data_IF_251532268667
#
_entry.id   IF_251532268667
#
_cell.length_a   1.000
_cell.length_b   1.000
_cell.length_c   1.000
_cell.angle_alpha   90.00
_cell.angle_beta   90.00
_cell.angle_gamma   90.00
#
_symmetry.space_group_name_H-M   'P 1'
#
loop_
_entity.id
_entity.type
_entity.pdbx_description
1 polymer ?
#
# COMPACT_ATOMS: atom_id res chain seq x y z
N UNK A 1 -57.78 -61.94 45.46
CA UNK A 1 -58.16 -63.36 44.81
C UNK A 1 -57.74 -62.45 43.45
N UNK A 2 -57.94 -63.61 42.23
CA UNK A 2 -57.57 -63.78 41.42
C UNK A 2 -57.64 -62.62 40.04
N UNK A 3 -56.79 -62.66 39.53
CA UNK A 3 -55.76 -63.65 38.29
C UNK A 3 -55.11 -62.26 37.26
N UNK A 4 -54.42 -62.60 36.97
CA UNK A 4 -53.71 -63.49 35.35
C UNK A 4 -52.23 -63.04 35.23
N UNK A 5 -51.54 -64.03 34.46
CA UNK A 5 -50.12 -63.86 34.02
C UNK A 5 -50.69 -63.44 32.81
N UNK A 6 -49.83 -62.93 32.25
CA UNK A 6 -49.09 -62.83 30.71
C UNK A 6 -47.94 -62.39 30.36
N UNK A 7 -47.38 -63.40 29.61
CA UNK A 7 -45.74 -63.25 29.24
C UNK A 7 -45.71 -63.37 27.54
N UNK A 8 -44.95 -63.20 27.20
CA UNK A 8 -44.04 -61.84 26.63
C UNK A 8 -44.31 -60.96 25.41
N UNK A 9 -43.57 -60.43 25.18
CA UNK A 9 -43.15 -59.72 23.84
C UNK A 9 -41.76 -60.03 23.27
N UNK A 10 -40.80 -60.20 22.41
CA UNK A 10 -39.81 -60.34 21.93
C UNK A 10 -39.12 -58.82 21.69
N UNK A 11 -38.37 -58.51 22.43
CA UNK A 11 -37.39 -56.87 22.02
C UNK A 11 -36.54 -57.88 21.19
N UNK A 12 -37.01 -57.09 20.25
CA UNK A 12 -36.05 -57.71 18.82
C UNK A 12 -34.56 -56.18 18.63
N UNK A 13 -33.87 -56.64 19.26
CA UNK A 13 -32.59 -55.79 19.37
C UNK A 13 -32.43 -55.08 17.72
N UNK A 14 -32.61 -53.65 17.47
CA UNK A 14 -31.97 -53.33 16.30
C UNK A 14 -30.64 -53.26 16.80
N UNK A 15 -29.81 -53.81 15.61
CA UNK A 15 -28.14 -53.36 15.81
C UNK A 15 -27.94 -51.86 15.92
N UNK A 16 -28.00 -51.32 16.84
CA UNK A 16 -27.49 -49.58 16.27
C UNK A 16 -26.38 -49.78 16.28
N UNK A 17 -26.36 -49.77 14.75
CA UNK A 17 -24.96 -49.78 13.96
C UNK A 17 -24.96 -47.73 14.78
N UNK A 18 -23.73 -47.92 15.30
CA UNK A 18 -22.73 -47.62 15.83
C UNK A 18 -21.56 -46.25 14.46
N UNK A 19 -22.74 -45.66 13.64
CA UNK A 19 -21.60 -44.76 13.04
C UNK A 19 -20.49 -44.17 13.82
N UNK A 20 -19.62 -45.05 14.21
CA UNK A 20 -18.42 -44.55 14.49
C UNK A 20 -17.93 -43.22 13.45
N UNK A 21 -18.25 -42.20 13.38
CA UNK A 21 -17.39 -40.87 13.40
C UNK A 21 -16.10 -41.00 13.11
N UNK A 22 -15.45 -40.62 12.30
CA UNK A 22 -13.64 -41.08 12.27
C UNK A 22 -13.24 -40.94 13.70
N UNK A 23 -12.91 -40.63 14.65
CA UNK A 23 -12.41 -40.44 15.71
C UNK A 23 -11.37 -39.45 15.47
N UNK A 24 -11.68 -37.86 15.08
CA UNK A 24 -10.54 -36.84 14.46
C UNK A 24 -9.30 -37.06 15.67
N UNK A 25 -7.97 -37.10 14.97
CA UNK A 25 -6.87 -37.56 15.65
C UNK A 25 -6.38 -36.44 17.04
N UNK A 26 -6.76 -36.45 18.45
CA UNK A 26 -6.63 -35.52 19.12
C UNK A 26 -5.48 -34.16 18.44
N UNK A 27 -4.34 -34.53 18.29
CA UNK A 27 -3.19 -33.86 17.91
C UNK A 27 -3.65 -33.03 16.79
N UNK A 28 -4.30 -33.61 15.64
CA UNK A 28 -4.82 -32.39 14.60
C UNK A 28 -5.67 -31.69 14.92
N UNK A 29 -6.44 -31.77 15.93
CA UNK A 29 -7.67 -30.52 16.34
C UNK A 29 -6.18 -29.65 17.21
N UNK A 30 -5.65 -29.97 18.02
CA UNK A 30 -4.77 -29.20 18.84
C UNK A 30 -3.43 -27.73 17.34
N UNK A 31 -3.03 -29.21 17.00
CA UNK A 31 -2.25 -28.16 15.37
C UNK A 31 -3.01 -27.33 15.03
N UNK A 32 -4.42 -27.75 14.46
CA UNK A 32 -5.42 -26.60 13.73
C UNK A 32 -5.97 -25.17 14.36
N UNK A 33 -6.13 -25.70 15.76
CA UNK A 33 -6.47 -24.41 16.75
C UNK A 33 -5.35 -23.87 16.76
N UNK A 34 -4.30 -23.84 16.94
CA UNK A 34 -3.11 -23.41 17.62
C UNK A 34 -2.71 -22.54 15.80
N UNK A 35 -2.93 -23.35 15.23
CA UNK A 35 -2.67 -22.60 14.14
C UNK A 35 -3.65 -21.22 13.57
N UNK A 36 -4.77 -21.59 13.69
CA UNK A 36 -5.80 -20.58 14.01
C UNK A 36 -5.72 -19.43 14.79
N UNK A 37 -5.38 -19.70 16.02
CA UNK A 37 -5.10 -18.65 16.62
C UNK A 37 -3.67 -17.85 16.39
N UNK A 38 -3.13 -18.43 15.93
CA UNK A 38 -1.26 -17.44 15.16
C UNK A 38 -1.65 -16.99 14.02
N UNK A 39 -2.57 -17.30 13.31
CA UNK A 39 -3.10 -16.62 11.86
C UNK A 39 -4.07 -15.71 12.04
N UNK A 40 -4.95 -16.13 13.17
CA UNK A 40 -5.82 -14.32 13.60
C UNK A 40 -5.34 -13.41 13.97
N UNK A 41 -4.36 -14.00 15.56
CA UNK A 41 -3.84 -12.79 15.79
C UNK A 41 -2.64 -12.04 14.99
N UNK A 42 -2.28 -12.60 13.94
CA UNK A 42 -1.29 -12.14 13.27
C UNK A 42 -1.66 -11.05 12.42
N UNK A 43 -2.86 -11.61 11.41
CA UNK A 43 -3.46 -10.54 10.82
C UNK A 43 -4.32 -9.50 11.83
N UNK A 44 -4.76 -9.32 12.33
CA UNK A 44 -5.26 -8.68 13.74
C UNK A 44 -4.46 -7.68 13.78
N UNK A 45 -3.19 -8.20 14.56
CA UNK A 45 -1.77 -7.15 14.49
C UNK A 45 -1.66 -6.63 13.64
N UNK A 46 -1.54 -7.52 12.59
CA UNK A 46 -0.90 -6.30 10.96
C UNK A 46 -2.00 -5.68 10.62
N UNK A 47 -3.29 -5.75 10.89
CA UNK A 47 -4.31 -4.98 10.28
C UNK A 47 -3.81 -3.21 11.04
N UNK A 48 -4.21 -3.31 12.40
CA UNK A 48 -4.16 -2.77 13.37
C UNK A 48 -2.52 -1.66 13.19
N UNK A 49 -1.52 -2.18 13.22
CA UNK A 49 -0.27 -1.35 12.83
C UNK A 49 -0.19 -1.10 11.80
N UNK A 50 -1.20 -1.34 10.49
CA UNK A 50 -1.09 -0.39 8.98
C UNK A 50 -2.04 0.34 9.72
N UNK A 51 -3.34 0.72 10.50
CA UNK A 51 -4.20 1.36 10.78
C UNK A 51 -3.40 2.17 11.56
N UNK A 52 -2.53 2.23 12.14
CA UNK A 52 -1.76 3.24 13.12
C UNK A 52 -1.15 4.27 12.12
N UNK A 53 -0.48 3.98 11.43
CA UNK A 53 0.81 4.22 10.54
C UNK A 53 -0.17 5.09 9.23
N UNK A 54 -1.25 4.41 9.00
CA UNK A 54 -2.24 5.20 7.96
C UNK A 54 -2.99 6.88 9.00
N UNK A 55 -3.34 6.26 9.93
CA UNK A 55 -3.27 7.61 10.85
C UNK A 55 -2.65 8.76 10.67
N UNK A 56 -0.94 7.91 11.60
CA UNK A 56 0.14 8.96 11.16
C UNK A 56 0.20 9.79 10.60
N UNK A 57 0.47 8.89 9.01
CA UNK A 57 0.44 10.11 7.32
C UNK A 57 -0.75 10.89 7.24
N UNK A 58 -2.13 10.32 7.73
CA UNK A 58 -2.98 11.34 7.62
C UNK A 58 -2.86 12.62 8.71
N UNK A 59 -2.57 12.32 9.59
CA UNK A 59 -2.02 13.28 11.09
C UNK A 59 -1.03 14.42 10.06
N UNK A 60 0.07 14.12 9.22
CA UNK A 60 1.22 14.83 8.90
C UNK A 60 0.51 16.04 7.68
N UNK A 61 -0.40 14.88 6.87
CA UNK A 61 -1.44 15.65 5.80
C UNK A 61 -2.38 16.97 6.38
N UNK A 62 -2.92 16.58 7.47
CA UNK A 62 -3.36 17.65 8.44
C UNK A 62 -2.78 18.49 8.40
N UNK A 63 -1.39 18.56 9.42
CA UNK A 63 -0.75 19.47 9.99
C UNK A 63 -0.51 20.80 8.95
N UNK A 64 -0.25 19.98 7.84
CA UNK A 64 -0.09 20.68 6.64
C UNK A 64 -0.86 21.75 5.95
N UNK A 65 -2.16 21.23 6.19
CA UNK A 65 -3.67 21.66 5.83
C UNK A 65 -3.62 22.95 7.40
N UNK A 66 -3.96 22.25 8.00
CA UNK A 66 -3.97 23.04 9.40
C UNK A 66 -3.01 24.43 9.16
N UNK A 67 -1.93 24.20 8.77
CA UNK A 67 -0.90 25.27 8.86
C UNK A 67 -0.96 26.31 7.82
N UNK A 68 -1.71 26.12 6.84
CA UNK A 68 -1.94 26.77 5.45
C UNK A 68 -3.41 27.24 5.83
N UNK A 69 -4.48 27.13 6.29
CA UNK A 69 -5.39 27.37 7.03
C UNK A 69 -5.48 28.47 8.46
N UNK A 70 -3.83 28.12 9.30
CA UNK A 70 -3.74 29.20 10.15
C UNK A 70 -3.09 30.64 9.33
N UNK A 71 -2.22 30.22 8.41
CA UNK A 71 -2.10 31.72 7.66
C UNK A 71 -2.95 32.37 6.85
N UNK A 72 -4.17 31.56 6.51
CA UNK A 72 -5.63 32.72 6.03
C UNK A 72 -6.01 32.98 6.79
N UNK A 73 -6.19 32.55 8.01
CA UNK A 73 -7.18 33.10 9.08
C UNK A 73 -6.53 33.01 10.22
N UNK A 74 -5.16 34.76 10.03
CA UNK A 74 -4.68 35.03 11.24
C UNK A 74 -5.13 35.22 12.58
N UNK A 75 -3.95 34.99 13.52
CA UNK A 75 -4.36 35.39 15.17
C UNK A 75 -3.36 36.18 15.79
N UNK A 76 -3.46 37.30 16.32
CA UNK A 76 -5.13 37.93 16.19
C UNK A 76 -6.24 38.92 15.09
N UNK A 77 -6.80 38.47 15.57
CA UNK A 77 -7.68 38.41 13.73
C UNK A 77 -7.62 40.34 13.48
N UNK A 78 -7.38 40.90 12.28
CA UNK A 78 -7.05 41.79 11.19
C UNK A 78 -8.97 42.62 12.01
N UNK A 79 -9.27 44.30 11.76
CA UNK A 79 -10.58 44.99 11.83
C UNK A 79 -11.63 43.77 11.41
N UNK A 80 -11.58 43.24 10.33
CA UNK A 80 -12.76 42.64 9.55
C UNK A 80 -12.61 41.43 9.63
N UNK A 81 -12.19 40.40 10.63
CA UNK A 81 -12.57 38.64 10.64
C UNK A 81 -12.58 38.40 12.19
N UNK A 82 -13.30 37.61 11.98
CA UNK A 82 -13.94 36.95 13.16
C UNK A 82 -12.83 36.34 13.76
N UNK A 83 -12.48 36.33 15.19
CA UNK A 83 -11.37 36.02 15.72
C UNK A 83 -11.42 34.38 16.04
N UNK A 84 -12.22 33.71 16.13
CA UNK A 84 -13.02 32.11 16.42
C UNK A 84 -12.13 31.52 15.48
N UNK A 85 -12.35 31.42 14.10
CA UNK A 85 -11.51 30.22 13.51
C UNK A 85 -9.87 30.10 13.36
N UNK A 86 -9.67 31.47 13.42
CA UNK A 86 -8.18 31.86 13.75
C UNK A 86 -7.75 30.90 14.79
N UNK A 87 -7.81 31.07 16.04
CA UNK A 87 -7.73 30.47 16.98
C UNK A 87 -7.86 28.95 16.92
N UNK A 88 -9.18 28.44 16.48
CA UNK A 88 -8.68 27.50 16.01
C UNK A 88 -8.26 26.61 15.48
N UNK A 89 -7.62 26.79 14.49
CA UNK A 89 -7.23 26.85 13.56
C UNK A 89 -5.51 26.50 13.63
N UNK A 90 -5.06 27.76 14.77
CA UNK A 90 -3.94 27.85 15.74
C UNK A 90 -3.30 26.66 16.96
N UNK A 91 -4.49 26.33 17.60
CA UNK A 91 -4.71 25.33 18.33
C UNK A 91 -4.91 23.61 16.99
N UNK A 92 -5.56 24.07 16.50
CA UNK A 92 -5.20 22.32 15.72
C UNK A 92 -3.86 22.36 14.71
N UNK A 93 -3.33 23.15 14.54
CA UNK A 93 -1.72 23.04 14.24
C UNK A 93 -0.93 22.77 14.93
N UNK A 94 -1.03 23.08 16.42
CA UNK A 94 0.07 22.75 17.60
C UNK A 94 -0.59 21.20 18.51
N UNK A 95 -1.50 20.85 18.01
CA UNK A 95 -1.97 19.57 18.53
C UNK A 95 -2.21 18.34 17.54
N UNK A 96 -2.18 18.54 16.33
CA UNK A 96 -1.75 17.34 15.34
C UNK A 96 -0.58 16.61 15.18
N UNK A 97 0.26 17.87 15.48
CA UNK A 97 1.51 17.08 15.61
C UNK A 97 2.13 16.26 16.74
N UNK A 98 1.51 17.13 17.91
CA UNK A 98 1.47 16.35 19.38
C UNK A 98 0.97 14.96 19.27
N UNK A 99 -0.42 14.86 18.50
CA UNK A 99 -0.87 13.85 18.84
C UNK A 99 -0.42 12.72 17.67
N UNK A 100 0.13 13.61 16.90
CA UNK A 100 0.91 12.74 15.93
C UNK A 100 2.03 11.86 16.47
N UNK A 101 3.15 12.46 17.15
CA UNK A 101 4.25 12.01 17.88
C UNK A 101 3.98 11.50 19.12
N UNK A 102 2.90 11.60 19.59
CA UNK A 102 2.24 10.65 21.17
C UNK A 102 1.89 9.29 20.20
N UNK A 103 1.38 9.33 18.81
CA UNK A 103 1.10 7.97 18.83
C UNK A 103 2.07 7.01 17.83
N UNK A 104 2.76 7.94 17.31
CA UNK A 104 4.14 7.37 16.70
C UNK A 104 4.85 6.43 18.20
N UNK A 105 5.23 7.18 19.24
CA UNK A 105 5.69 6.79 20.14
C UNK A 105 5.21 5.44 20.86
N UNK A 106 3.65 5.70 20.70
CA UNK A 106 2.90 4.81 21.16
C UNK A 106 2.66 3.25 20.59
N UNK A 107 2.56 3.51 19.42
CA UNK A 107 3.43 2.64 18.39
C UNK A 107 4.43 1.70 18.28
N UNK A 108 5.56 2.43 18.30
CA UNK A 108 7.05 2.53 18.45
C UNK A 108 7.05 1.40 20.11
N UNK A 109 6.60 1.67 21.14
CA UNK A 109 6.53 1.09 22.31
C UNK A 109 5.54 -0.35 22.29
N UNK A 110 4.46 -0.29 21.65
CA UNK A 110 3.36 -1.66 21.11
C UNK A 110 3.75 -2.99 20.33
N UNK A 111 4.27 -2.20 18.99
CA UNK A 111 4.23 -2.79 17.46
C UNK A 111 5.60 -2.80 16.86
N UNK A 112 6.31 -1.89 17.48
CA UNK A 112 7.86 -1.89 16.88
C UNK A 112 8.44 -3.33 16.87
N UNK A 113 7.93 -4.72 17.29
CA UNK A 113 8.54 -5.81 17.33
C UNK A 113 8.01 -6.78 16.86
N UNK A 114 7.14 -6.47 15.46
CA UNK A 114 7.53 -7.43 14.56
C UNK A 114 6.22 -8.22 14.96
N UNK A 115 6.19 -8.69 16.38
CA UNK A 115 5.25 -9.86 16.56
C UNK A 115 4.29 -10.50 15.92
N UNK A 116 3.44 -9.73 14.84
CA UNK A 116 2.56 -10.53 14.28
C UNK A 116 3.21 -11.39 12.86
N UNK A 117 4.76 -10.67 12.81
CA UNK A 117 5.50 -11.60 11.95
C UNK A 117 5.68 -12.96 12.20
N UNK A 118 6.63 -12.56 13.57
CA UNK A 118 6.83 -14.22 14.16
C UNK A 118 5.64 -15.03 14.40
N UNK A 119 4.20 -14.71 14.90
CA UNK A 119 3.00 -15.11 14.55
C UNK A 119 2.39 -15.81 13.46
N UNK A 120 3.05 -14.90 12.28
CA UNK A 120 2.85 -15.59 10.81
C UNK A 120 3.71 -16.85 10.62
N UNK A 121 4.86 -16.25 11.08
CA UNK A 121 6.12 -17.27 10.23
C UNK A 121 5.24 -19.22 11.17
N UNK A 122 5.17 -18.65 12.72
CA UNK A 122 4.60 -20.10 13.85
C UNK A 122 3.34 -20.36 12.73
N UNK A 123 2.59 -20.28 12.70
CA UNK A 123 1.61 -20.03 11.73
C UNK A 123 1.71 -20.91 10.84
N UNK A 124 2.44 -20.65 9.66
CA UNK A 124 3.00 -21.50 8.45
C UNK A 124 3.57 -22.40 8.27
N UNK A 125 4.66 -22.18 9.75
CA UNK A 125 5.21 -23.40 10.15
C UNK A 125 4.46 -24.96 10.62
N UNK A 126 3.48 -24.26 11.47
CA UNK A 126 2.57 -25.55 11.59
C UNK A 126 1.78 -25.95 10.82
N UNK A 127 1.57 -25.21 9.86
CA UNK A 127 0.68 -25.68 8.95
C UNK A 127 1.32 -26.41 7.91
N UNK A 128 2.44 -25.68 7.96
CA UNK A 128 3.44 -26.88 7.10
C UNK A 128 3.71 -28.16 7.50
N UNK A 129 3.25 -28.62 9.00
CA UNK A 129 3.70 -29.86 9.81
C UNK A 129 2.46 -30.25 9.72
N UNK A 130 1.21 -29.77 10.15
CA UNK A 130 0.01 -30.54 9.36
C UNK A 130 0.03 -30.80 8.65
N UNK A 131 0.39 -30.82 7.11
CA UNK A 131 0.31 -31.02 5.56
C UNK A 131 1.89 -32.39 6.00
N UNK A 132 2.66 -31.98 6.49
CA UNK A 132 3.46 -33.13 6.38
C UNK A 132 2.97 -34.46 7.49
N UNK A 133 2.50 -34.25 8.15
CA UNK A 133 1.77 -35.21 9.01
C UNK A 133 0.49 -36.20 8.40
N UNK A 134 0.00 -35.24 7.37
CA UNK A 134 -1.22 -35.87 6.81
C UNK A 134 -1.15 -36.61 5.31
N UNK A 135 0.49 -36.58 5.42
CA UNK A 135 0.76 -36.82 4.04
C UNK A 135 1.94 -37.77 3.47
N UNK A 136 2.85 -37.60 4.56
CA UNK A 136 4.46 -38.00 4.49
C UNK A 136 4.09 -39.11 5.64
N UNK A 137 3.91 -38.42 6.61
CA UNK A 137 4.16 -39.51 8.11
C UNK A 137 2.92 -40.32 8.37
N UNK A 138 2.02 -40.67 7.47
CA UNK A 138 0.77 -41.52 7.28
C UNK A 138 1.16 -42.92 7.90
N UNK A 139 2.28 -43.44 6.98
CA UNK A 139 2.44 -44.68 7.62
C UNK A 139 3.62 -45.01 8.72
N UNK A 140 4.03 -43.58 9.40
CA UNK A 140 4.95 -43.90 10.29
C UNK A 140 3.92 -44.43 11.84
N UNK A 141 4.59 -45.26 12.72
CA UNK A 141 3.55 -45.29 13.90
C UNK A 141 4.25 -44.49 14.99
N UNK A 142 5.21 -43.46 14.72
CA UNK A 142 5.40 -42.55 15.68
C UNK A 142 5.23 -41.00 15.14
N UNK A 143 4.36 -40.79 14.11
CA UNK A 143 3.38 -39.48 13.56
C UNK A 143 2.83 -39.00 14.83
N UNK A 144 2.36 -39.28 15.47
CA UNK A 144 1.66 -38.49 16.54
C UNK A 144 2.81 -37.77 17.24
N UNK A 145 3.43 -38.21 18.13
CA UNK A 145 4.72 -38.14 18.89
C UNK A 145 5.82 -37.16 18.02
N UNK A 146 5.87 -37.12 17.18
CA UNK A 146 6.63 -36.43 16.26
C UNK A 146 5.68 -34.54 16.31
N UNK A 147 4.71 -34.96 15.35
CA UNK A 147 4.09 -33.39 15.56
C UNK A 147 3.55 -32.78 16.80
N UNK A 148 3.52 -33.36 18.37
CA UNK A 148 3.46 -33.19 18.95
C UNK A 148 5.00 -32.96 20.15
N UNK A 149 6.33 -33.01 18.96
CA UNK A 149 7.49 -32.64 19.49
C UNK A 149 7.44 -31.41 18.82
N UNK A 150 7.11 -30.91 17.46
CA UNK A 150 7.55 -30.25 16.62
C UNK A 150 6.39 -28.88 17.22
N UNK A 151 5.43 -29.28 17.33
CA UNK A 151 4.48 -28.15 18.15
C UNK A 151 5.21 -27.24 19.03
N UNK A 152 5.24 -28.51 20.15
CA UNK A 152 6.26 -27.81 21.19
C UNK A 152 7.75 -27.65 20.98
N UNK A 153 8.28 -27.32 20.14
CA UNK A 153 9.48 -26.59 19.29
C UNK A 153 9.12 -25.63 18.52
N UNK A 154 7.77 -25.47 17.83
CA UNK A 154 7.31 -24.24 17.43
C UNK A 154 6.73 -23.21 18.41
N UNK A 155 6.28 -23.44 19.40
CA UNK A 155 5.65 -22.71 20.56
C UNK A 155 6.82 -22.03 21.57
N UNK A 156 7.84 -22.81 21.28
CA UNK A 156 9.18 -22.45 22.43
C UNK A 156 9.40 -21.27 21.31
N UNK A 157 10.01 -21.90 20.28
CA UNK A 157 10.68 -20.84 19.78
C UNK A 157 9.92 -19.26 19.34
N UNK A 158 8.80 -19.73 19.59
CA UNK A 158 7.95 -18.42 19.04
C UNK A 158 7.86 -16.97 20.46
N UNK A 159 7.95 -18.41 21.74
CA UNK A 159 7.90 -17.57 23.05
C UNK A 159 9.15 -17.02 23.00
N UNK A 160 10.24 -17.67 22.61
CA UNK A 160 11.77 -16.62 22.64
C UNK A 160 11.62 -15.75 21.70
N UNK A 161 10.83 -15.92 20.58
CA UNK A 161 11.14 -14.78 19.53
C UNK A 161 10.11 -13.40 19.73
N UNK A 162 9.37 -14.07 20.92
CA UNK A 162 8.30 -12.76 21.27
C UNK A 162 8.50 -12.26 22.74
N UNK A 163 10.13 -12.02 23.24
CA UNK A 163 10.61 -12.20 24.54
C UNK A 163 10.00 -12.58 25.88
N UNK A 164 9.35 -13.35 25.43
CA UNK A 164 8.53 -13.82 26.70
C UNK A 164 7.05 -13.46 27.20
N UNK A 165 6.70 -12.66 25.65
CA UNK A 165 5.17 -12.08 26.11
C UNK A 165 4.07 -12.93 24.92
N UNK A 166 3.53 -13.80 25.30
CA UNK A 166 2.31 -14.43 24.26
C UNK A 166 1.06 -14.22 24.59
N UNK A 167 0.74 -12.74 24.09
CA UNK A 167 -0.51 -12.36 24.51
C UNK A 167 -1.09 -12.89 23.63
N UNK A 168 -1.68 -13.91 23.32
CA UNK A 168 -2.60 -14.36 22.12
C UNK A 168 -3.98 -14.51 22.46
N UNK A 169 -5.21 -13.36 21.78
CA UNK A 169 -6.74 -14.00 22.33
C UNK A 169 -7.03 -15.37 21.25
N UNK A 170 -7.77 -16.02 22.23
CA UNK A 170 -8.15 -17.26 21.82
C UNK A 170 -9.27 -17.20 20.19
N UNK A 171 -9.12 -18.32 19.85
CA UNK A 171 -9.69 -18.37 18.52
C UNK A 171 -11.15 -18.74 18.58
N UNK A 172 -12.48 -18.52 18.52
CA UNK A 172 -13.39 -19.24 18.38
C UNK A 172 -14.69 -19.25 17.68
N UNK A 173 -13.81 -19.68 16.41
CA UNK A 173 -14.17 -19.96 14.50
C UNK A 173 -14.23 -21.43 14.10
N UNK A 174 -14.19 -21.71 12.87
CA UNK A 174 -14.47 -23.23 12.81
C UNK A 174 -13.05 -23.72 12.57
N UNK A 175 -12.79 -24.74 13.31
CA UNK A 175 -11.42 -25.54 13.09
C UNK A 175 -11.76 -26.76 11.93
N UNK A 176 -10.82 -26.92 11.27
CA UNK A 176 -9.72 -25.81 10.55
C UNK A 176 -10.26 -25.13 10.05
N UNK A 177 -9.24 -23.93 10.20
CA UNK A 177 -9.89 -22.48 9.26
C UNK A 177 -9.42 -22.57 8.26
N UNK A 178 -10.93 -22.78 6.84
CA UNK A 178 -10.58 -22.86 5.90
C UNK A 178 -10.39 -22.26 4.52
N UNK A 179 -9.32 -21.72 3.68
CA UNK A 179 -9.06 -20.37 2.73
C UNK A 179 -10.30 -20.45 2.44
N UNK A 180 -11.05 -21.11 1.90
CA UNK A 180 -12.63 -21.45 0.95
C UNK A 180 -14.12 -21.74 1.90
N UNK A 181 -14.25 -20.94 3.39
CA UNK A 181 -15.02 -21.66 4.55
C UNK A 181 -16.65 -21.74 3.68
N UNK A 182 -16.38 -20.53 2.24
CA UNK A 182 -18.11 -21.47 1.49
C UNK A 182 -18.06 -22.69 0.57
N UNK A 183 -16.76 -23.21 0.11
CA UNK A 183 -16.57 -24.72 -0.58
C UNK A 183 -16.90 -25.29 0.09
N UNK A 184 -18.18 -26.32 -0.26
CA UNK A 184 -18.33 -27.75 0.40
C UNK A 184 -17.31 -28.70 0.29
N UNK A 185 -16.53 -28.21 -1.34
CA UNK A 185 -15.02 -29.39 -1.54
C UNK A 185 -13.70 -28.70 -0.75
N UNK A 186 -13.87 -28.07 0.42
CA UNK A 186 -12.67 -27.28 0.75
C UNK A 186 -12.16 -28.81 2.13
N UNK A 187 -10.93 -28.43 1.80
CA UNK A 187 -10.17 -29.92 3.06
C UNK A 187 -10.85 -29.95 4.09
N UNK A 188 -11.18 -31.12 4.54
CA UNK A 188 -11.49 -31.53 5.50
C UNK A 188 -10.76 -31.32 6.96
N UNK A 189 -9.65 -31.45 6.94
CA UNK A 189 -8.48 -30.98 7.63
C UNK A 189 -7.69 -31.94 8.80
N UNK A 190 -8.73 -33.40 8.76
CA UNK A 190 -8.49 -34.36 10.02
C UNK A 190 -8.27 -35.59 9.95
N UNK A 191 -8.49 -35.74 7.98
CA UNK A 191 -8.05 -37.46 7.42
C UNK A 191 -6.55 -36.67 6.87
N UNK A 192 -6.10 -38.03 6.63
CA UNK A 192 -5.01 -38.32 5.61
C UNK A 192 -5.17 -38.19 4.47
N UNK A 193 -4.25 -37.32 3.47
CA UNK A 193 -4.46 -37.12 2.24
C UNK A 193 -3.46 -37.66 1.54
N UNK A 194 -4.65 -38.10 0.33
CA UNK A 194 -3.61 -39.33 -1.37
C UNK A 194 -3.19 -37.36 -1.61
N UNK A 195 -2.37 -37.75 -2.75
CA UNK A 195 -1.87 -37.17 -3.70
C UNK A 195 -2.80 -36.07 -4.45
N UNK A 196 -3.67 -36.48 -5.06
CA UNK A 196 -4.73 -35.59 -5.55
C UNK A 196 -5.90 -34.79 -4.74
N UNK A 197 -5.49 -34.81 -3.42
CA UNK A 197 -6.38 -34.31 -2.30
C UNK A 197 -5.30 -33.41 -1.72
N UNK A 198 -4.40 -33.30 -1.72
CA UNK A 198 -3.17 -32.63 -1.20
C UNK A 198 -2.68 -31.80 -2.76
N UNK A 199 -2.96 -32.07 -3.90
CA UNK A 199 -2.96 -31.30 -4.87
C UNK A 199 -4.06 -30.20 -4.85
N UNK A 200 -4.99 -30.71 -4.54
CA UNK A 200 -6.24 -29.80 -4.79
C UNK A 200 -6.30 -28.64 -3.44
N UNK A 201 -6.36 -29.49 -2.38
CA UNK A 201 -6.50 -28.78 -1.22
C UNK A 201 -5.21 -28.01 -0.91
N UNK A 202 -4.14 -28.18 -1.24
CA UNK A 202 -3.27 -26.92 -0.39
C UNK A 202 -2.37 -26.81 -2.30
N UNK A 203 -1.60 -27.16 -3.20
CA UNK A 203 -1.18 -26.48 -4.18
C UNK A 203 -1.71 -25.78 -5.20
N UNK A 204 -3.56 -26.05 -5.35
CA UNK A 204 -4.41 -25.51 -6.50
C UNK A 204 -4.32 -24.17 -5.40
N UNK A 205 -4.97 -24.62 -4.01
CA UNK A 205 -5.55 -23.67 -3.73
C UNK A 205 -4.75 -22.59 -3.12
N UNK A 206 -2.82 -22.77 -2.86
CA UNK A 206 -1.86 -21.61 -2.81
C UNK A 206 -1.67 -20.95 -4.42
N UNK A 207 -1.67 -21.64 -5.26
CA UNK A 207 -1.53 -20.88 -6.51
C UNK A 207 -2.49 -19.94 -6.58
N UNK A 208 -3.46 -20.47 -6.74
CA UNK A 208 -5.14 -19.18 -7.02
C UNK A 208 -4.98 -18.52 -5.96
N UNK A 209 -4.73 -18.60 -4.70
CA UNK A 209 -4.52 -17.24 -3.86
C UNK A 209 -4.04 -16.32 -4.32
N UNK A 210 -2.23 -16.91 -4.50
CA UNK A 210 -1.23 -16.03 -4.55
C UNK A 210 -1.15 -15.43 -6.08
N UNK A 211 -1.89 -15.53 -6.88
CA UNK A 211 -2.49 -15.15 -8.22
C UNK A 211 -3.13 -13.91 -8.07
N UNK A 212 -4.57 -14.36 -7.04
CA UNK A 212 -5.48 -13.08 -6.55
C UNK A 212 -4.64 -12.09 -5.99
N UNK A 213 -3.60 -12.24 -5.11
CA UNK A 213 -2.96 -11.28 -4.22
C UNK A 213 -2.18 -10.68 -4.79
N UNK A 214 -1.52 -10.94 -6.12
CA UNK A 214 -0.34 -9.92 -7.08
C UNK A 214 -1.61 -9.22 -7.95
N UNK A 215 -2.85 -9.31 -8.35
CA UNK A 215 -3.49 -8.91 -8.62
C UNK A 215 -3.87 -7.68 -8.27
N UNK A 216 -4.85 -7.75 -6.42
CA UNK A 216 -4.65 -7.17 -5.69
C UNK A 216 -3.70 -6.01 -4.82
N UNK A 217 -2.06 -6.38 -5.38
CA UNK A 217 -1.49 -5.50 -4.85
C UNK A 217 -0.88 -4.93 -6.14
N UNK A 218 -0.91 -5.56 -7.59
CA UNK A 218 -0.83 -4.91 -8.41
C UNK A 218 -1.87 -3.37 -8.82
N UNK A 219 -2.79 -3.57 -8.08
CA UNK A 219 -3.70 -2.98 -8.49
C UNK A 219 -3.59 -1.39 -6.96
N UNK A 220 -3.64 -1.82 -5.97
CA UNK A 220 -2.59 -0.76 -5.12
C UNK A 220 -1.45 -0.37 -5.85
N UNK A 221 -0.70 -0.98 -6.01
CA UNK A 221 0.04 -0.45 -6.50
C UNK A 221 0.26 0.71 -7.85
N UNK A 222 -0.44 0.47 -8.37
CA UNK A 222 -0.86 1.38 -10.07
C UNK A 222 -1.96 2.77 -9.09
N UNK A 223 -2.81 2.28 -8.18
CA UNK A 223 -3.24 3.34 -7.67
C UNK A 223 -2.71 4.30 -6.78
N UNK A 224 -1.71 3.54 -5.86
CA UNK A 224 -0.88 5.06 -5.31
C UNK A 224 0.09 5.36 -6.77
N UNK A 225 0.77 4.73 -7.82
CA UNK A 225 1.59 5.73 -8.78
C UNK A 225 0.92 7.25 -9.20
N UNK A 226 -0.30 6.57 -9.30
CA UNK A 226 -1.64 7.78 -10.01
C UNK A 226 -1.77 8.63 -9.16
N UNK A 227 -1.97 8.22 -8.29
CA UNK A 227 -2.10 9.55 -6.71
C UNK A 227 -0.76 10.25 -6.38
N UNK A 228 0.48 9.73 -6.28
CA UNK A 228 1.18 10.49 -6.53
C UNK A 228 2.01 10.93 -7.81
N UNK A 229 1.48 10.73 -8.61
CA UNK A 229 1.86 11.47 -9.80
C UNK A 229 0.30 12.87 -9.97
N UNK A 230 -1.15 12.18 -9.98
CA UNK A 230 -1.67 13.70 -9.89
C UNK A 230 -1.72 14.54 -8.82
N UNK A 231 -0.97 14.25 -7.18
CA UNK A 231 -0.46 15.16 -6.41
C UNK A 231 0.57 15.78 -6.97
N UNK A 232 1.41 15.65 -7.43
CA UNK A 232 2.49 15.82 -8.27
C UNK A 232 2.64 16.85 -9.30
N UNK A 233 1.32 17.12 -10.47
CA UNK A 233 0.67 17.52 -11.18
C UNK A 233 -0.23 18.50 -11.32
N UNK A 234 -1.24 18.58 -9.85
CA UNK A 234 -1.59 19.45 -9.29
C UNK A 234 -0.98 20.66 -8.61
N UNK A 235 0.50 19.69 -8.20
CA UNK A 235 1.03 21.29 -6.87
C UNK A 235 1.73 21.80 -8.24
N UNK A 236 2.03 21.23 -9.19
CA UNK A 236 3.17 21.96 -10.17
C UNK A 236 1.97 23.41 -11.10
N UNK A 237 0.75 22.55 -11.13
CA UNK A 237 -0.38 23.78 -11.99
C UNK A 237 -0.40 24.67 -10.95
N UNK A 238 -0.33 23.98 -9.71
CA UNK A 238 -1.20 25.27 -8.78
C UNK A 238 0.31 26.63 -8.53
N UNK A 239 1.23 25.73 -8.68
CA UNK A 239 2.46 27.04 -8.37
C UNK A 239 2.50 27.65 -9.56
N UNK A 240 2.14 27.42 -11.15
CA UNK A 240 2.28 27.96 -12.24
C UNK A 240 0.77 29.03 -12.31
N UNK A 241 0.07 28.73 -11.52
CA UNK A 241 -0.91 29.77 -11.68
C UNK A 241 -0.64 31.04 -10.75
N UNK A 242 0.29 30.86 -9.59
CA UNK A 242 0.96 32.17 -8.89
C UNK A 242 -0.17 32.41 -7.67
N UNK A 243 -0.19 33.42 -7.15
CA UNK A 243 -0.82 34.35 -6.42
C UNK A 243 -1.25 33.37 -5.03
N UNK A 244 -2.74 33.65 -4.58
CA UNK A 244 -2.93 32.73 -3.50
C UNK A 244 -3.13 31.36 -3.73
N UNK A 245 -2.90 30.84 -4.89
CA UNK A 245 -2.98 29.36 -4.93
C UNK A 245 -1.62 29.01 -4.61
N UNK A 246 -0.02 29.75 -4.52
CA UNK A 246 1.10 29.15 -4.32
C UNK A 246 1.32 28.60 -2.97
N UNK A 247 0.35 28.99 -1.84
CA UNK A 247 0.33 28.43 -0.51
C UNK A 247 -0.12 26.33 -0.83
N UNK A 248 -1.52 26.32 -1.54
CA UNK A 248 -1.73 24.94 -1.45
C UNK A 248 -0.73 23.78 -2.35
N UNK A 249 0.70 24.25 -2.46
CA UNK A 249 1.61 23.76 -3.10
C UNK A 249 2.43 22.57 -2.04
N UNK A 250 1.95 23.29 -0.35
CA UNK A 250 2.66 22.76 0.27
C UNK A 250 1.76 21.05 0.65
N UNK A 251 0.17 21.33 0.50
CA UNK A 251 -0.38 20.74 0.80
C UNK A 251 0.14 19.33 -0.37
N UNK A 252 -0.30 19.33 -1.58
CA UNK A 252 0.29 18.69 -2.35
C UNK A 252 1.06 17.71 -2.41
N UNK A 253 2.50 18.42 -1.95
CA UNK A 253 3.53 17.52 -1.22
C UNK A 253 3.48 17.08 -0.65
N UNK A 254 2.90 17.63 0.21
CA UNK A 254 2.54 16.51 1.57
C UNK A 254 2.12 15.45 1.45
N UNK A 255 0.66 14.86 0.47
CA UNK A 255 -0.30 14.10 -0.02
C UNK A 255 0.96 13.34 -0.98
N UNK A 256 2.13 13.76 -1.46
CA UNK A 256 2.85 12.82 -2.23
C UNK A 256 3.99 12.28 -1.63
N UNK A 257 4.30 12.99 -0.64
CA UNK A 257 5.41 12.33 0.81
C UNK A 257 4.26 10.91 1.44
N UNK A 258 3.21 11.60 2.15
CA UNK A 258 2.51 10.25 2.89
C UNK A 258 2.07 9.36 1.74
N UNK A 259 1.79 9.67 0.10
CA UNK A 259 1.68 8.21 -0.58
C UNK A 259 2.67 7.61 -0.87
N UNK A 260 4.10 8.24 -1.03
CA UNK A 260 5.60 7.85 -1.00
C UNK A 260 5.92 6.50 0.26
N UNK A 261 5.75 7.13 1.80
CA UNK A 261 5.89 6.60 2.88
C UNK A 261 5.03 5.78 2.75
N UNK A 262 3.32 5.79 2.42
CA UNK A 262 2.59 4.44 2.37
C UNK A 262 3.05 2.97 1.35
N UNK A 263 3.88 3.76 0.72
CA UNK A 263 4.37 2.73 -0.73
C UNK A 263 5.32 1.97 -0.79
N UNK A 264 6.66 2.89 0.19
CA UNK A 264 7.74 2.11 1.10
C UNK A 264 7.29 1.28 2.15
N UNK A 265 6.51 1.72 3.18
CA UNK A 265 5.69 1.07 4.19
C UNK A 265 5.17 -0.38 3.64
N UNK A 266 4.41 -0.04 2.61
CA UNK A 266 3.83 -1.34 2.10
C UNK A 266 4.53 -2.76 1.17
N UNK A 267 5.76 -2.22 1.06
CA UNK A 267 6.88 -2.84 0.47
C UNK A 267 6.68 -3.65 -0.58
N UNK A 268 5.47 -3.21 -1.93
CA UNK A 268 4.46 -3.53 -2.81
C UNK A 268 5.22 -4.46 -3.61
N UNK A 269 6.42 -3.49 -4.14
CA UNK A 269 7.19 -4.30 -5.33
C UNK A 269 7.71 -5.37 -4.90
N UNK A 270 8.08 -5.51 -3.18
CA UNK A 270 8.73 -6.76 -3.13
C UNK A 270 7.98 -8.06 -2.64
N UNK A 271 6.78 -7.48 -2.41
CA UNK A 271 5.19 -8.78 -2.14
C UNK A 271 4.82 -9.06 -3.60
N UNK A 272 4.75 -8.54 -4.74
CA UNK A 272 4.73 -8.57 -6.27
C UNK A 272 6.05 -9.71 -6.15
N UNK A 273 7.00 -9.40 -6.37
CA UNK A 273 8.19 -10.05 -7.01
C UNK A 273 7.89 -11.58 -6.11
N UNK A 274 7.99 -11.51 -4.77
CA UNK A 274 8.11 -12.95 -3.96
C UNK A 274 6.78 -13.88 -4.39
N UNK A 275 5.71 -13.18 -4.59
CA UNK A 275 4.84 -13.62 -4.78
C UNK A 275 4.51 -14.97 -6.19
N UNK A 276 4.92 -14.02 -7.16
CA UNK A 276 5.22 -14.08 -8.46
C UNK A 276 6.14 -15.20 -8.66
N UNK A 277 7.59 -15.31 -7.95
CA UNK A 277 8.59 -16.03 -7.92
C UNK A 277 7.31 -17.74 -7.50
N UNK A 278 6.98 -17.68 -6.27
CA UNK A 278 6.23 -18.80 -5.81
C UNK A 278 4.99 -19.23 -6.95
N UNK A 279 4.35 -18.06 -7.66
CA UNK A 279 3.12 -18.94 -8.89
C UNK A 279 4.29 -19.51 -9.99
N UNK A 280 5.17 -18.76 -10.01
CA UNK A 280 6.68 -19.80 -11.34
C UNK A 280 6.80 -21.19 -10.54
N UNK A 281 6.79 -21.38 -9.42
CA UNK A 281 7.83 -22.68 -8.77
C UNK A 281 6.43 -23.46 -8.49
N UNK A 282 5.23 -22.99 -8.03
CA UNK A 282 4.07 -23.76 -7.80
C UNK A 282 3.25 -24.43 -9.05
N UNK A 283 3.67 -23.69 -10.10
CA UNK A 283 3.18 -23.99 -11.46
C UNK A 283 3.91 -24.90 -12.07
N UNK A 284 5.16 -25.12 -11.80
CA UNK A 284 6.15 -26.41 -12.17
C UNK A 284 5.39 -27.37 -11.63
N UNK A 285 5.14 -27.55 -10.37
CA UNK A 285 4.98 -28.51 -9.67
C UNK A 285 3.39 -28.56 -10.04
N UNK A 286 2.45 -28.08 -10.24
CA UNK A 286 1.26 -27.95 -10.71
C UNK A 286 1.40 -28.61 -11.97
N UNK A 287 1.98 -28.45 -12.91
CA UNK A 287 1.98 -28.85 -14.64
C UNK A 287 2.40 -30.36 -13.94
N UNK A 288 3.60 -30.23 -13.85
CA UNK A 288 4.27 -32.04 -13.44
C UNK A 288 3.45 -33.02 -12.77
N UNK A 289 2.16 -32.32 -11.82
CA UNK A 289 1.28 -33.60 -11.39
C UNK A 289 0.36 -33.86 -12.23
N UNK A 290 -0.56 -32.94 -12.92
CA UNK A 290 -1.70 -32.68 -13.84
C UNK A 290 -1.32 -33.71 -14.91
N UNK A 291 0.30 -33.26 -15.61
CA UNK A 291 0.97 -34.10 -17.02
C UNK A 291 1.07 -36.19 -16.35
N UNK A 292 1.22 -36.02 -15.41
CA UNK A 292 1.20 -37.80 -14.34
C UNK A 292 0.03 -38.32 -15.48
N UNK A 293 0.21 -39.73 -15.95
CA UNK A 293 -0.72 -40.73 -15.77
C UNK A 293 -1.13 -41.27 -14.17
N UNK A 294 -2.34 -41.48 -14.22
CA UNK A 294 -2.38 -42.00 -13.19
C UNK A 294 -2.22 -43.33 -12.25
N UNK A 295 -1.17 -43.88 -13.37
CA UNK A 295 -0.27 -45.27 -13.00
C UNK A 295 1.34 -44.75 -12.21
N UNK A 296 1.59 -43.42 -13.24
CA UNK A 296 3.15 -42.53 -12.55
C UNK A 296 2.93 -41.84 -11.67
N UNK A 297 1.64 -41.84 -11.04
CA UNK A 297 1.80 -41.12 -9.71
C UNK A 297 1.73 -42.16 -8.80
N UNK A 298 2.89 -42.10 -8.15
CA UNK A 298 3.52 -43.19 -7.17
C UNK A 298 3.99 -42.49 -6.30
N UNK A 299 3.98 -43.30 -5.23
CA UNK A 299 4.18 -42.85 -3.92
C UNK A 299 5.07 -41.33 -3.48
N UNK A 300 6.43 -42.04 -4.36
CA UNK A 300 7.71 -40.91 -4.26
C UNK A 300 7.26 -39.93 -5.23
N UNK A 301 6.43 -40.29 -6.53
CA UNK A 301 6.43 -38.41 -7.10
C UNK A 301 4.75 -37.82 -6.04
N UNK A 302 4.50 -38.42 -5.17
CA UNK A 302 3.42 -37.93 -4.34
C UNK A 302 4.50 -36.99 -3.19
N UNK A 303 5.13 -37.93 -2.66
CA UNK A 303 6.06 -37.39 -1.60
C UNK A 303 7.16 -36.25 -2.25
N UNK A 304 7.76 -36.21 -3.45
CA UNK A 304 8.19 -35.06 -3.92
C UNK A 304 7.39 -34.07 -4.53
N UNK A 305 5.80 -33.96 -4.65
CA UNK A 305 5.37 -33.01 -4.86
C UNK A 305 4.90 -32.41 -3.37
N UNK A 306 5.10 -33.32 -1.99
CA UNK A 306 4.50 -32.47 -0.64
C UNK A 306 5.85 -31.60 -0.50
N UNK A 307 6.79 -32.41 -0.62
CA UNK A 307 8.02 -32.23 0.02
C UNK A 307 8.30 -30.64 -0.79
N UNK A 308 8.45 -30.14 -2.18
CA UNK A 308 8.32 -29.09 -2.73
C UNK A 308 7.61 -27.94 -3.11
N UNK A 309 6.38 -28.55 -2.97
CA UNK A 309 5.24 -27.36 -2.61
C UNK A 309 5.63 -26.80 -1.45
N UNK A 310 5.79 -27.52 0.06
CA UNK A 310 5.81 -27.42 1.65
C UNK A 310 7.36 -26.16 1.31
N UNK A 311 8.10 -26.62 0.56
CA UNK A 311 9.40 -26.33 0.75
C UNK A 311 9.61 -24.81 -0.10
N UNK A 312 9.02 -24.46 -0.99
CA UNK A 312 8.64 -23.26 -1.58
C UNK A 312 7.81 -22.54 -1.06
N UNK A 313 6.60 -22.77 -0.14
CA UNK A 313 5.96 -21.86 0.69
C UNK A 313 6.10 -21.24 1.31
N UNK A 314 7.30 -22.61 2.26
CA UNK A 314 7.74 -21.86 3.61
C UNK A 314 9.26 -20.83 3.07
N UNK A 315 9.99 -21.65 1.98
CA UNK A 315 11.24 -20.23 2.00
C UNK A 315 10.30 -18.95 1.50
N UNK A 316 9.04 -18.65 0.72
CA UNK A 316 8.50 -17.72 0.68
C UNK A 316 8.46 -16.76 1.56
N UNK A 317 7.67 -17.62 2.62
CA UNK A 317 7.14 -17.56 4.11
C UNK A 317 8.00 -16.52 4.82
N UNK A 318 9.89 -16.84 4.83
CA UNK A 318 10.63 -16.58 5.36
C UNK A 318 11.32 -15.21 5.03
N UNK A 319 11.32 -14.97 3.38
CA UNK A 319 11.60 -13.97 2.45
C UNK A 319 10.72 -13.28 3.31
N UNK A 320 9.92 -13.54 3.25
CA UNK A 320 8.58 -12.54 3.69
C UNK A 320 8.88 -11.78 5.08
N UNK A 321 8.48 -12.26 5.96
CA UNK A 321 9.44 -12.08 6.88
C UNK A 321 10.40 -11.62 7.17
N UNK A 322 11.51 -11.56 6.61
CA UNK A 322 12.53 -10.85 6.43
C UNK A 322 12.72 -9.91 6.17
N UNK A 323 12.42 -9.30 4.83
CA UNK A 323 11.84 -8.37 4.34
C UNK A 323 10.96 -7.23 4.88
N UNK A 324 9.81 -7.82 5.75
CA UNK A 324 9.00 -6.73 6.18
C UNK A 324 9.79 -6.60 7.81
N UNK A 325 10.66 -7.49 8.25
CA UNK A 325 11.45 -6.85 9.23
C UNK A 325 12.42 -6.14 8.62
N UNK A 326 13.14 -6.33 7.55
CA UNK A 326 13.80 -5.16 7.35
C UNK A 326 13.41 -3.77 6.94
N UNK A 327 12.58 -3.88 6.06
CA UNK A 327 11.34 -2.59 6.13
C UNK A 327 10.83 -2.07 7.03
N UNK A 328 10.90 -2.60 8.72
CA UNK A 328 10.34 -1.97 10.12
C UNK A 328 11.03 -1.59 10.34
N UNK A 329 12.50 -2.32 10.85
CA UNK A 329 14.66 -1.40 11.12
C UNK A 329 14.59 -0.32 9.98
N UNK A 330 14.35 -0.20 9.19
CA UNK A 330 14.10 0.63 8.08
C UNK A 330 13.77 2.05 8.29
N UNK A 331 12.54 1.43 8.27
CA UNK A 331 11.40 2.76 8.81
C UNK A 331 11.30 2.54 11.16
N UNK A 332 12.39 2.25 11.33
CA UNK A 332 12.43 2.39 12.73
C UNK A 332 12.59 4.30 13.10
N UNK A 333 11.39 4.41 13.00
CA UNK A 333 10.67 5.88 13.89
C UNK A 333 11.59 7.53 14.43
N UNK A 334 12.99 6.98 14.76
CA UNK A 334 13.53 8.74 14.45
C UNK A 334 13.13 8.81 13.19
N UNK A 335 13.25 8.27 11.99
CA UNK A 335 12.61 8.87 11.00
C UNK A 335 11.29 9.16 10.79
N UNK A 336 10.23 8.31 11.74
CA UNK A 336 9.21 8.78 11.17
C UNK A 336 8.08 10.01 12.48
N UNK A 337 8.71 10.21 13.37
CA UNK A 337 8.88 11.65 14.15
C UNK A 337 9.42 12.42 13.24
N UNK A 338 10.70 11.90 12.78
CA UNK A 338 11.28 12.97 12.22
C UNK A 338 9.77 12.83 10.34
N UNK A 339 9.25 12.09 10.01
CA UNK A 339 8.05 12.23 8.63
C UNK A 339 7.43 13.80 9.31
N UNK A 340 6.61 13.84 10.44
CA UNK A 340 5.99 15.29 10.60
C UNK A 340 7.16 16.42 10.25
N UNK A 341 8.05 16.69 10.74
CA UNK A 341 9.45 17.35 10.64
C UNK A 341 9.80 17.00 9.25
N UNK A 342 9.80 16.22 8.46
CA UNK A 342 10.87 16.08 7.07
C UNK A 342 9.58 16.65 6.14
N UNK A 343 7.99 15.56 6.07
CA UNK A 343 7.26 16.63 5.54
C UNK A 343 6.94 17.90 5.51
N UNK A 344 7.30 18.82 6.62
CA UNK A 344 6.70 20.27 6.88
C UNK A 344 8.25 20.54 6.32
N UNK A 345 9.20 20.14 6.22
CA UNK A 345 10.74 20.33 6.05
C UNK A 345 10.67 19.95 4.26
N UNK A 346 10.00 18.70 3.39
CA UNK A 346 10.36 18.74 2.38
C UNK A 346 9.12 19.61 1.89
N UNK A 347 8.15 19.59 2.20
CA UNK A 347 6.95 20.79 2.27
C UNK A 347 7.75 22.13 1.76
N UNK A 348 8.38 22.50 2.72
CA UNK A 348 8.89 23.67 2.70
C UNK A 348 10.54 23.87 1.78
N UNK A 349 10.80 22.70 1.65
CA UNK A 349 12.24 22.45 0.91
C UNK A 349 11.61 22.82 -0.81
N UNK A 350 10.87 21.56 -0.42
CA UNK A 350 9.78 21.60 -2.57
C UNK A 350 9.22 22.85 -2.55
N UNK A 351 9.07 23.85 -1.91
CA UNK A 351 7.97 24.63 -1.85
C UNK A 351 9.20 25.92 -2.44
N UNK A 352 10.24 25.33 -1.92
CA UNK A 352 11.86 26.37 -2.49
C UNK A 352 12.43 25.92 -3.60
N UNK A 353 12.29 24.66 -3.72
CA UNK A 353 12.48 24.12 -4.70
C UNK A 353 11.90 24.39 -5.91
N UNK A 354 11.02 24.11 -5.87
CA UNK A 354 9.87 24.23 -6.84
C UNK A 354 10.08 25.90 -7.56
N UNK A 355 9.84 26.66 -6.53
CA UNK A 355 10.47 28.24 -6.57
C UNK A 355 11.81 28.67 -7.76
N UNK A 356 12.64 27.80 -6.84
CA UNK A 356 14.08 27.68 -7.67
C UNK A 356 14.07 27.29 -9.13
N UNK A 357 13.73 26.30 -8.94
CA UNK A 357 13.04 25.19 -10.49
C UNK A 357 12.03 25.81 -11.56
N UNK A 358 11.61 26.14 -11.11
CA UNK A 358 10.62 27.15 -11.80
C UNK A 358 11.40 28.56 -11.75
N UNK A 359 12.05 28.82 -11.47
CA UNK A 359 13.10 30.66 -11.83
C UNK A 359 14.23 29.96 -13.03
N UNK A 360 14.77 28.49 -12.52
CA UNK A 360 15.82 28.31 -13.72
C UNK A 360 15.29 27.37 -15.17
N UNK A 361 14.41 26.89 -14.65
CA UNK A 361 13.33 26.12 -15.91
C UNK A 361 12.47 27.47 -16.67
N UNK A 362 12.01 28.04 -16.00
CA UNK A 362 11.96 29.47 -16.71
C UNK A 362 12.75 30.20 -17.83
N UNK A 363 14.14 29.72 -17.33
CA UNK A 363 15.02 30.38 -18.25
C UNK A 363 15.24 29.37 -19.64
N UNK A 364 15.00 28.18 -18.76
CA UNK A 364 15.65 27.46 -19.74
C UNK A 364 14.75 26.61 -20.86
N UNK A 365 13.61 26.86 -20.25
CA UNK A 365 12.13 26.20 -21.10
C UNK A 365 12.14 27.62 -22.20
N UNK A 366 12.33 29.02 -21.65
CA UNK A 366 12.20 30.24 -22.77
C UNK A 366 13.12 29.93 -23.78
N UNK A 367 14.66 29.01 -23.60
CA UNK A 367 15.37 28.66 -24.39
C UNK A 367 15.31 27.49 -24.98
N UNK A 368 14.80 26.53 -24.95
CA UNK A 368 14.69 25.40 -25.40
C UNK A 368 13.49 25.30 -26.16
N UNK A 369 12.18 25.39 -25.33
CA UNK A 369 10.92 25.11 -26.32
C UNK A 369 10.45 26.55 -27.34
N UNK A 370 11.47 27.58 -27.28
CA UNK A 370 11.44 28.80 -28.51
C UNK A 370 12.01 27.15 -29.88
N UNK A 371 12.55 26.67 -29.52
CA UNK A 371 13.14 25.63 -30.62
C UNK A 371 13.09 24.64 -30.73
N UNK A 372 12.35 24.12 -29.76
CA UNK A 372 11.99 22.39 -30.34
C UNK A 372 10.19 22.06 -30.09
N UNK A 373 9.50 22.92 -29.87
CA UNK A 373 8.04 22.99 -29.76
C UNK A 373 6.93 23.44 -31.27
N UNK A 374 7.57 23.70 -32.18
CA UNK A 374 7.44 23.83 -33.63
C UNK A 374 6.85 22.24 -34.55
N UNK A 375 7.84 21.48 -34.11
CA UNK A 375 7.63 20.52 -34.79
C UNK A 375 6.91 19.03 -33.98
N UNK A 376 6.96 19.28 -32.82
CA UNK A 376 6.62 17.81 -32.13
C UNK A 376 5.20 17.91 -31.62
N UNK A 377 4.73 19.35 -31.56
CA UNK A 377 3.34 18.99 -31.43
C UNK A 377 1.91 18.99 -32.36
N UNK A 378 2.62 19.41 -33.41
CA UNK A 378 1.72 19.14 -34.20
C UNK A 378 1.40 17.37 -34.92
N UNK A 379 2.71 16.67 -34.27
CA UNK A 379 2.68 15.01 -34.56
C UNK A 379 1.75 14.46 -34.24
N UNK A 380 2.05 14.72 -32.33
CA UNK A 380 1.35 13.92 -31.47
C UNK A 380 0.50 14.47 -31.04
N UNK A 381 -0.78 15.27 -31.49
CA UNK A 381 -1.66 16.16 -31.54
C UNK A 381 -2.51 15.48 -32.81
N UNK A 382 -2.45 15.30 -33.75
CA UNK A 382 -2.62 14.40 -35.33
C UNK A 382 -2.77 13.16 -34.60
N UNK A 383 -2.28 12.30 -34.37
CA UNK A 383 -2.40 11.40 -33.95
C UNK A 383 -3.15 10.76 -32.87
N UNK A 384 -3.35 12.02 -31.74
CA UNK A 384 -4.40 11.58 -30.73
C UNK A 384 -5.56 11.76 -30.84
N UNK A 385 -5.94 13.20 -31.68
CA UNK A 385 -6.97 13.21 -32.43
C UNK A 385 -7.93 12.33 -33.44
N UNK A 386 -6.85 11.92 -34.05
CA UNK A 386 -7.13 10.29 -35.25
C UNK A 386 -7.68 8.99 -34.49
N UNK A 387 -6.88 8.70 -33.25
CA UNK A 387 -7.78 7.66 -32.77
C UNK A 387 -8.96 8.23 -31.94
N UNK A 388 -9.24 9.24 -31.08
CA UNK A 388 -10.42 9.73 -30.43
C UNK A 388 -11.43 9.93 -31.34
N UNK A 389 -11.40 10.39 -32.72
CA UNK A 389 -12.89 10.77 -33.76
C UNK A 389 -12.95 8.95 -34.49
N UNK A 390 -12.39 8.29 -33.99
CA UNK A 390 -12.98 7.02 -34.77
C UNK A 390 -13.73 5.91 -33.87
N UNK A 391 -13.85 6.66 -32.22
CA UNK A 391 -14.61 5.93 -31.48
C UNK A 391 -15.82 6.52 -31.04
N UNK A 392 -16.12 8.21 -31.15
CA UNK A 392 -17.41 8.47 -30.92
C UNK A 392 -18.50 8.93 -31.71
N UNK A 393 -19.00 8.52 -32.22
CA UNK A 393 -20.48 8.78 -33.46
C UNK A 393 -21.39 9.92 -32.48
N UNK A 394 -21.46 10.92 -31.80
CA UNK A 394 -22.51 11.71 -31.26
C UNK A 394 -21.39 13.07 -31.61
N UNK A 395 -22.82 13.60 -33.09
CA UNK A 395 -22.94 15.55 -33.32
C UNK A 395 -22.34 16.29 -32.15
N UNK A 396 -23.15 16.30 -31.02
CA UNK A 396 -22.93 17.12 -29.60
C UNK A 396 -21.42 17.00 -29.25
N UNK A 397 -20.49 15.75 -29.29
CA UNK A 397 -19.25 15.79 -28.61
C UNK A 397 -18.13 16.81 -29.70
N UNK A 398 -18.46 16.72 -30.50
CA UNK A 398 -17.99 17.33 -32.10
C UNK A 398 -17.91 18.71 -31.65
N UNK A 399 -18.96 19.37 -31.74
CA UNK A 399 -19.48 21.05 -31.24
C UNK A 399 -18.49 21.01 -30.04
N UNK A 400 -18.24 20.70 -28.85
CA UNK A 400 -17.93 20.83 -27.80
C UNK A 400 -16.88 20.72 -27.77
N UNK A 401 -16.31 19.83 -28.57
CA UNK A 401 -14.67 19.75 -29.09
C UNK A 401 -14.30 20.86 -29.97
N UNK A 402 -14.60 21.24 -31.33
CA UNK A 402 -14.52 22.02 -31.97
C UNK A 402 -14.20 23.42 -30.97
N UNK A 403 -15.39 23.71 -30.01
CA UNK A 403 -15.56 25.20 -28.90
C UNK A 403 -14.35 24.82 -28.12
N UNK A 404 -14.01 23.53 -27.72
CA UNK A 404 -12.53 23.71 -26.58
C UNK A 404 -11.72 23.77 -27.38
N UNK A 405 -11.41 23.50 -28.58
CA UNK A 405 -10.09 23.46 -29.72
C UNK A 405 -9.65 25.01 -29.43
N UNK A 406 -11.22 25.64 -29.85
CA UNK A 406 -11.03 27.29 -30.61
C UNK A 406 -10.70 28.52 -29.31
N UNK A 407 -11.08 27.56 -28.31
CA UNK A 407 -10.94 28.68 -27.01
C UNK A 407 -9.28 28.27 -26.37
N UNK A 408 -9.04 27.42 -26.59
CA UNK A 408 -6.80 26.76 -26.59
C UNK A 408 -6.70 27.68 -26.88
N UNK A 409 -7.00 27.99 -28.47
CA UNK A 409 -5.76 28.53 -29.67
C UNK A 409 -5.79 30.06 -29.39
N UNK A 410 -7.27 30.39 -29.22
CA UNK A 410 -7.38 32.03 -29.02
C UNK A 410 -6.70 32.31 -27.44
N UNK A 411 -6.58 31.25 -26.47
CA UNK A 411 -5.98 31.49 -25.13
C UNK A 411 -4.22 31.16 -25.56
N UNK A 412 -3.53 30.43 -26.14
CA UNK A 412 -2.60 30.33 -26.82
C UNK A 412 -1.96 31.62 -27.61
N UNK A 413 -2.85 32.20 -28.51
CA UNK A 413 -2.79 33.62 -28.89
C UNK A 413 -2.46 34.64 -28.33
N UNK A 414 -3.48 34.80 -27.41
CA UNK A 414 -3.19 36.18 -26.14
C UNK A 414 -2.28 35.49 -24.58
N UNK A 415 -1.47 34.45 -24.72
CA UNK A 415 -0.30 34.01 -24.04
C UNK A 415 1.06 34.48 -24.95
N UNK A 416 0.74 34.21 -26.08
CA UNK A 416 1.76 34.79 -27.30
C UNK A 416 2.21 36.32 -27.21
N UNK A 417 1.28 36.80 -27.47
CA UNK A 417 1.31 38.56 -27.25
C UNK A 417 1.59 39.16 -26.08
N UNK A 418 1.22 38.24 -25.10
CA UNK A 418 1.40 38.84 -23.48
C UNK A 418 2.63 38.49 -23.58
N UNK A 419 3.40 37.59 -23.73
CA UNK A 419 4.56 37.08 -23.51
C UNK A 419 5.78 37.84 -24.44
N UNK A 420 5.90 38.31 -25.60
CA UNK A 420 6.22 38.87 -26.53
C UNK A 420 6.95 39.84 -26.28
N UNK A 421 5.88 40.99 -25.12
CA UNK A 421 5.79 42.39 -24.72
C UNK A 421 6.55 41.78 -23.48
N UNK A 422 6.61 40.93 -22.82
CA UNK A 422 7.26 41.06 -21.64
C UNK A 422 8.77 40.51 -21.73
N UNK A 423 9.21 40.14 -23.22
CA UNK A 423 10.37 39.42 -22.92
C UNK A 423 11.03 40.71 -23.32
N UNK A 424 10.70 41.26 -24.66
CA UNK A 424 11.04 42.26 -24.86
C UNK A 424 10.98 43.58 -23.83
N UNK A 425 10.35 43.53 -23.00
CA UNK A 425 10.66 45.17 -22.09
C UNK A 425 11.97 43.82 -21.00
N UNK A 426 11.91 42.80 -20.55
CA UNK A 426 12.76 42.71 -19.92
C UNK A 426 14.14 42.59 -20.23
N UNK A 427 14.28 42.39 -21.48
CA UNK A 427 15.46 42.44 -22.61
C UNK A 427 16.19 43.78 -22.61
N UNK A 428 15.29 44.67 -22.97
CA UNK A 428 15.52 46.21 -22.69
C UNK A 428 16.27 46.53 -21.27
N UNK A 429 15.30 45.76 -20.17
CA UNK A 429 16.17 46.51 -18.81
C UNK A 429 17.11 45.53 -18.49
N UNK A 430 17.54 44.11 -19.08
CA UNK A 430 18.96 43.50 -18.45
C UNK A 430 19.86 44.58 -19.54
N UNK A 431 19.63 44.56 -20.63
CA UNK A 431 20.69 45.34 -21.52
C UNK A 431 21.26 46.63 -21.19
N UNK A 432 20.42 47.32 -20.34
CA UNK A 432 20.54 48.68 -19.69
C UNK A 432 21.18 48.45 -18.48
N UNK A 433 21.32 47.57 -17.90
CA UNK A 433 21.95 47.00 -16.70
C UNK A 433 23.17 45.96 -16.64
N UNK A 434 22.86 45.63 -17.85
CA UNK A 434 24.24 44.65 -17.92
C UNK A 434 25.65 45.46 -17.45
N UNK A 435 25.54 46.37 -16.78
CA UNK A 435 27.19 46.98 -16.43
C UNK A 435 27.09 46.88 -14.70
N UNK A 436 26.06 46.56 -14.12
CA UNK A 436 25.95 46.93 -12.86
C UNK A 436 26.07 44.77 -12.16
N UNK A 437 26.69 44.76 -11.52
CA UNK A 437 26.78 43.39 -10.67
C UNK A 437 26.57 43.74 -9.30
N UNK A 438 25.36 42.78 -8.81
CA UNK A 438 24.40 42.92 -7.95
C UNK A 438 24.93 42.15 -6.81
N UNK A 439 25.67 42.91 -5.88
CA UNK A 439 26.18 42.32 -4.77
C UNK A 439 25.74 43.09 -3.50
N UNK A 440 26.57 42.53 -2.34
CA UNK A 440 26.35 43.51 -1.04
C UNK A 440 26.74 44.68 -0.73
N UNK A 441 27.31 45.07 -1.67
CA UNK A 441 27.59 46.79 -1.87
C UNK A 441 27.01 47.13 -2.55
N UNK A 442 25.81 46.65 -3.39
CA UNK A 442 25.05 47.82 -4.36
C UNK A 442 24.24 48.99 -3.73
N UNK A 443 24.40 50.06 -4.02
CA UNK A 443 23.71 51.20 -3.25
C UNK A 443 22.37 51.10 -3.28
N UNK A 444 21.38 51.35 -2.24
CA UNK A 444 20.32 51.40 -1.93
C UNK A 444 19.33 52.06 -3.02
N UNK A 445 19.91 53.49 -3.73
CA UNK A 445 18.85 54.23 -4.62
C UNK A 445 18.95 53.28 -5.88
N UNK A 446 20.62 52.46 -6.49
CA UNK A 446 20.51 52.01 -7.51
C UNK A 446 19.28 50.79 -7.41
N UNK A 447 19.22 50.15 -6.61
CA UNK A 447 18.53 48.85 -6.33
C UNK A 447 16.71 49.44 -6.32
N UNK A 448 16.95 50.47 -6.06
CA UNK A 448 15.54 51.19 -5.81
C UNK A 448 14.89 51.66 -7.49
N UNK A 449 15.92 52.23 -8.30
CA UNK A 449 16.06 52.30 -9.16
C UNK A 449 15.87 51.39 -10.55
N UNK A 450 16.30 50.64 -10.56
CA UNK A 450 15.97 48.77 -10.85
C UNK A 450 14.53 48.45 -10.65
N UNK A 451 14.29 48.30 -9.44
CA UNK A 451 12.68 47.41 -8.85
C UNK A 451 11.74 48.56 -9.36
N UNK A 452 11.57 50.15 -9.76
CA UNK A 452 10.59 50.97 -9.95
C UNK A 452 10.62 50.58 -11.34
N UNK A 453 11.81 50.18 -12.34
CA UNK A 453 11.45 49.80 -14.03
C UNK A 453 10.69 48.47 -14.30
N UNK A 454 11.07 47.44 -13.09
CA UNK A 454 9.92 46.41 -13.57
C UNK A 454 8.75 46.60 -13.49
N UNK A 455 7.90 46.02 -14.66
CA UNK A 455 6.45 46.38 -15.00
C UNK A 455 5.81 45.98 -13.75
N UNK A 456 5.06 47.27 -12.92
CA UNK A 456 4.68 47.08 -11.90
C UNK A 456 2.95 46.56 -12.54
N UNK A 457 2.12 45.42 -12.09
CA UNK A 457 1.25 44.47 -12.08
C UNK A 457 -0.29 45.28 -12.73
N UNK A 458 -0.45 46.48 -12.92
CA UNK A 458 -1.72 47.31 -13.24
C UNK A 458 -1.55 47.94 -14.48
N UNK A 459 -0.51 48.00 -15.51
CA UNK A 459 -0.60 48.38 -16.77
C UNK A 459 -1.46 47.64 -17.64
N UNK A 460 -1.78 46.19 -17.78
CA UNK A 460 -2.45 45.67 -18.53
C UNK A 460 -3.96 45.75 -18.23
N UNK A 461 -4.70 46.19 -18.13
CA UNK A 461 -5.96 46.46 -18.44
C UNK A 461 -6.48 45.51 -19.85
N UNK A 462 -7.15 44.36 -19.81
CA UNK A 462 -7.96 43.42 -20.55
C UNK A 462 -7.92 42.28 -20.30
#
# INVERSE_FOLDING_TARGET
>A
MNRSKRNPEPITEEPVMETETPRATPILQIAWARFSELDANAVARSKAHLNKRRWIAALGVLATLFAILAMLFPYPPTENQPALPGLTFRVLLVLTPLIGSAMAAFTKAFYSSGDWLMMRAGAEEILKEIYFFRTILQKRKNRRAYLENRLAEINRHLYQSLNGELVIKPYNGPVPSNYYPDDPNSDPGFEDLTGDEYFKYRVENQLAWHRKEIQEYQTERVRLQILILASGVIGAFLAALGGALTIWVALTASLTAAFLGWQELRNIDLIIKNYSKVVVELSVIYDHWLNLEPEERTDAEFYRMVKSAEEILWAQNMEYIKSQQEALKEADLEEEAGLINRVIRESTESAKRAKKAMEDDLVEFTRETLEETEEKIEETFKAALGSLAEEASSELVKQELEAMSKAVVEMAESVKERASSLVSSLTEIAREFAHVDIGRDTSKEELNAILARYPKTGDVKG
#
